data_IF_523538949305
#
_entry.id   IF_523538949305
#
_cell.length_a   1.000
_cell.length_b   1.000
_cell.length_c   1.000
_cell.angle_alpha   90.00
_cell.angle_beta   90.00
_cell.angle_gamma   90.00
#
_symmetry.space_group_name_H-M   'P 1'
#
loop_
_entity.id
_entity.type
_entity.pdbx_description
1 polymer ?
#
# COMPACT_ATOMS: atom_id res chain seq x y z
N UNK A 1 -46.02 29.40 14.80
CA UNK A 1 -45.00 29.53 15.70
C UNK A 1 -44.03 30.51 14.36
N UNK A 2 -43.80 31.48 15.54
CA UNK A 2 -42.76 32.76 14.30
C UNK A 2 -41.34 32.44 14.86
N UNK A 3 -40.45 32.51 14.25
CA UNK A 3 -39.17 33.02 14.48
C UNK A 3 -38.88 33.67 13.47
N UNK A 4 -38.10 34.65 12.99
CA UNK A 4 -37.61 35.71 12.30
C UNK A 4 -36.55 35.33 12.27
N UNK A 5 -35.37 35.87 11.42
CA UNK A 5 -34.00 36.02 11.82
C UNK A 5 -33.76 37.11 10.07
N UNK A 6 -32.83 37.64 10.04
CA UNK A 6 -33.04 39.22 9.49
C UNK A 6 -31.88 39.25 8.77
N UNK A 7 -32.38 39.79 7.51
CA UNK A 7 -31.18 40.50 6.24
C UNK A 7 -30.14 41.52 7.06
N UNK A 8 -29.06 41.31 6.85
CA UNK A 8 -28.04 42.25 7.43
C UNK A 8 -28.00 43.57 5.87
N UNK A 9 -28.24 44.63 6.09
CA UNK A 9 -28.18 45.71 5.06
C UNK A 9 -26.33 46.09 5.47
N UNK A 10 -25.49 46.65 3.80
CA UNK A 10 -24.37 46.61 4.18
C UNK A 10 -24.86 48.29 3.97
N UNK A 11 -24.44 48.71 5.09
CA UNK A 11 -24.27 50.73 4.95
C UNK A 11 -23.04 50.27 4.79
N UNK A 12 -22.55 51.22 3.90
CA UNK A 12 -21.45 51.52 3.13
C UNK A 12 -21.05 53.14 3.97
N UNK A 13 -20.11 52.96 4.93
CA UNK A 13 -19.66 54.63 5.41
C UNK A 13 -18.79 54.88 4.79
N UNK A 14 -19.34 56.21 4.02
CA UNK A 14 -18.51 56.91 3.32
C UNK A 14 -17.75 58.27 4.37
N UNK A 15 -16.46 57.86 4.31
CA UNK A 15 -15.80 58.95 5.50
C UNK A 15 -15.14 59.73 4.41
N UNK A 16 -15.43 60.86 4.16
CA UNK A 16 -15.39 62.39 3.21
C UNK A 16 -14.11 62.41 3.80
N UNK A 17 -13.00 62.45 2.70
CA UNK A 17 -11.58 62.76 2.70
C UNK A 17 -11.32 64.49 2.91
N UNK A 18 -11.80 65.17 4.18
CA UNK A 18 -10.90 66.44 4.61
C UNK A 18 -10.88 66.67 6.25
N UNK A 19 -10.02 66.04 6.74
CA UNK A 19 -8.99 66.81 7.44
C UNK A 19 -7.98 65.90 7.56
N UNK A 20 -6.79 65.84 7.21
CA UNK A 20 -5.30 65.53 7.87
C UNK A 20 -5.27 65.83 9.27
N UNK A 21 -5.41 65.41 10.33
CA UNK A 21 -4.47 66.04 11.78
C UNK A 21 -3.47 65.61 11.58
N UNK A 22 -2.43 66.80 12.36
CA UNK A 22 -1.03 66.52 11.91
C UNK A 22 -0.29 65.16 11.99
N UNK A 23 0.54 64.72 10.89
CA UNK A 23 1.11 63.48 10.95
C UNK A 23 2.43 63.46 12.07
N UNK A 24 1.95 62.92 13.06
CA UNK A 24 2.52 62.02 13.99
C UNK A 24 3.90 61.38 13.03
N UNK A 25 5.38 62.21 12.76
CA UNK A 25 6.27 61.06 12.49
C UNK A 25 6.47 59.68 12.90
N UNK A 26 5.60 58.71 12.91
CA UNK A 26 6.03 57.60 13.46
C UNK A 26 7.32 57.31 13.55
N UNK A 27 7.93 56.89 14.51
CA UNK A 27 9.76 56.32 14.27
C UNK A 27 9.74 55.00 13.22
N UNK A 28 10.83 55.08 12.18
CA UNK A 28 10.86 54.30 11.22
C UNK A 28 10.61 52.79 11.80
N UNK A 29 11.26 52.66 13.02
CA UNK A 29 11.34 50.98 13.55
C UNK A 29 9.50 50.94 13.85
N UNK A 30 8.62 51.27 14.11
CA UNK A 30 7.21 51.55 14.86
C UNK A 30 6.55 50.83 13.11
N UNK A 31 6.99 51.80 11.92
CA UNK A 31 6.06 51.39 10.81
C UNK A 31 6.48 50.24 10.27
N UNK A 32 8.57 49.75 10.25
CA UNK A 32 8.75 48.41 10.61
C UNK A 32 7.73 47.13 10.78
N UNK A 33 7.61 47.31 11.94
CA UNK A 33 7.10 46.47 12.85
C UNK A 33 5.58 45.93 12.45
N UNK A 34 5.10 47.47 11.78
CA UNK A 34 3.15 47.15 11.40
C UNK A 34 3.55 46.10 9.88
N UNK A 35 4.54 46.66 9.33
CA UNK A 35 4.79 46.15 8.38
C UNK A 35 4.80 44.55 8.05
N UNK A 36 6.09 44.24 9.39
CA UNK A 36 6.40 42.70 9.46
C UNK A 36 4.90 41.84 10.01
N UNK A 37 4.22 42.68 11.15
CA UNK A 37 3.09 42.04 11.52
C UNK A 37 2.15 41.90 10.61
N UNK A 38 1.88 42.55 9.47
CA UNK A 38 1.00 42.32 8.31
C UNK A 38 1.07 41.50 7.40
N UNK A 39 2.51 41.29 7.42
CA UNK A 39 3.11 40.13 6.16
C UNK A 39 3.04 38.77 6.81
N UNK A 40 3.37 38.54 8.01
CA UNK A 40 2.97 37.83 8.95
C UNK A 40 1.63 37.22 8.96
N UNK A 41 0.70 37.94 9.32
CA UNK A 41 -0.54 37.89 9.19
C UNK A 41 -1.39 37.48 7.83
N UNK A 42 -0.74 38.10 6.81
CA UNK A 42 -0.91 37.61 5.53
C UNK A 42 -0.56 36.27 4.63
N UNK A 43 0.83 36.25 5.19
CA UNK A 43 1.11 34.88 4.83
C UNK A 43 0.68 33.50 5.71
N UNK A 44 0.72 33.80 6.88
CA UNK A 44 -0.19 32.51 8.11
C UNK A 44 -1.61 32.52 7.56
N UNK A 45 -2.51 33.31 6.87
CA UNK A 45 -3.70 32.81 6.68
C UNK A 45 -3.54 32.42 5.31
N UNK A 46 -2.74 33.00 4.39
CA UNK A 46 -2.63 32.12 3.50
C UNK A 46 -2.63 30.89 3.09
N UNK A 47 -1.28 29.99 4.20
CA UNK A 47 -0.95 28.79 4.79
C UNK A 47 -1.59 28.39 5.56
N UNK A 48 -2.35 28.90 6.38
CA UNK A 48 -4.07 28.20 6.62
C UNK A 48 -5.31 27.55 5.84
N UNK A 49 -5.38 28.75 5.02
CA UNK A 49 -5.98 28.50 3.64
C UNK A 49 -6.03 27.21 2.91
N UNK A 50 -4.33 27.54 2.65
CA UNK A 50 -4.24 26.39 1.68
C UNK A 50 -4.01 24.59 2.33
N UNK A 51 -3.44 24.82 3.46
CA UNK A 51 -3.60 23.29 4.28
C UNK A 51 -4.77 22.97 4.86
N UNK A 52 -6.13 23.92 4.93
CA UNK A 52 -7.49 23.39 5.02
C UNK A 52 -8.33 22.81 3.84
N UNK A 53 -7.60 24.05 2.94
CA UNK A 53 -7.95 23.13 1.24
C UNK A 53 -7.50 22.23 0.81
N UNK A 54 -6.22 21.95 1.08
CA UNK A 54 -5.84 20.50 1.04
C UNK A 54 -6.54 19.76 1.79
N UNK A 55 -6.69 19.47 3.09
CA UNK A 55 -7.32 18.61 4.17
C UNK A 55 -8.41 18.42 3.86
N UNK A 56 -9.56 19.35 3.22
CA UNK A 56 -10.51 19.14 2.86
C UNK A 56 -10.85 18.28 1.60
N UNK A 57 -10.11 18.37 0.37
CA UNK A 57 -9.54 17.63 -0.94
C UNK A 57 -9.08 16.43 -0.38
N UNK A 58 -7.98 15.92 0.23
CA UNK A 58 -7.43 14.71 0.98
C UNK A 58 -8.32 13.79 1.68
N UNK A 59 -9.75 14.66 2.10
CA UNK A 59 -11.16 13.91 3.38
C UNK A 59 -12.04 13.82 1.97
N UNK A 60 -12.35 14.24 1.36
CA UNK A 60 -12.85 14.14 0.11
C UNK A 60 -12.47 13.26 -0.81
N UNK A 61 -11.19 12.35 -0.72
CA UNK A 61 -10.38 11.45 -1.34
C UNK A 61 -11.17 9.81 -0.40
N UNK A 62 -11.43 10.23 0.62
CA UNK A 62 -11.70 8.89 1.93
C UNK A 62 -13.77 8.76 0.87
N UNK A 63 -14.26 9.81 0.12
CA UNK A 63 -15.67 9.20 -0.26
C UNK A 63 -15.57 8.22 -1.50
N UNK A 64 -14.41 8.26 -1.96
CA UNK A 64 -14.09 7.08 -3.23
C UNK A 64 -14.43 8.21 -4.41
N UNK A 65 -13.48 7.11 -5.59
CA UNK A 65 -13.81 7.77 -7.14
C UNK A 65 -15.33 8.00 -7.81
N UNK A 66 -16.38 7.14 -6.97
CA UNK A 66 -17.48 6.86 -7.38
C UNK A 66 -17.81 6.05 -8.64
N UNK A 67 -16.63 5.23 -9.10
CA UNK A 67 -16.40 4.04 -9.94
C UNK A 67 -17.54 3.13 -9.74
N UNK A 68 -18.09 2.76 -10.82
CA UNK A 68 -19.14 1.20 -11.11
C UNK A 68 -18.78 0.01 -10.42
N UNK A 69 -19.05 -0.79 -9.80
CA UNK A 69 -18.81 -1.72 -9.28
C UNK A 69 -18.35 -2.92 -10.18
N UNK A 70 -17.50 -3.66 -10.14
CA UNK A 70 -17.12 -5.00 -11.04
C UNK A 70 -18.35 -5.42 -10.99
N UNK A 71 -18.69 -6.16 -12.46
CA UNK A 71 -20.03 -6.96 -12.35
C UNK A 71 -19.66 -8.28 -12.09
N UNK A 72 -20.84 -8.95 -11.29
CA UNK A 72 -20.65 -10.57 -11.15
C UNK A 72 -20.18 -11.09 -11.80
N UNK A 73 -19.71 -12.44 -11.40
CA UNK A 73 -18.69 -13.46 -12.33
C UNK A 73 -19.85 -14.71 -12.30
N UNK A 74 -20.20 -15.14 -13.62
CA UNK A 74 -20.64 -16.56 -13.98
C UNK A 74 -19.83 -17.70 -12.89
N UNK A 75 -20.82 -18.48 -12.15
CA UNK A 75 -20.66 -19.39 -11.32
C UNK A 75 -19.87 -20.14 -11.52
N UNK A 76 -19.30 -20.51 -12.74
CA UNK A 76 -18.13 -21.49 -13.37
C UNK A 76 -16.93 -20.71 -12.65
N UNK A 77 -16.97 -19.88 -12.65
CA UNK A 77 -15.94 -18.80 -12.38
C UNK A 77 -15.28 -18.86 -10.99
N UNK A 78 -16.24 -18.97 -10.13
CA UNK A 78 -16.34 -19.55 -8.64
C UNK A 78 -15.88 -20.62 -8.35
N UNK A 79 -16.40 -21.65 -8.98
CA UNK A 79 -16.16 -22.75 -9.40
C UNK A 79 -14.47 -23.39 -9.03
N UNK A 80 -13.50 -22.71 -10.11
CA UNK A 80 -12.13 -22.83 -10.98
C UNK A 80 -11.39 -21.83 -10.10
N UNK A 81 -12.22 -20.65 -9.14
CA UNK A 81 -11.47 -19.97 -8.26
C UNK A 81 -10.94 -20.81 -7.24
N UNK A 82 -12.26 -21.52 -6.65
CA UNK A 82 -12.06 -22.75 -6.08
C UNK A 82 -11.24 -23.85 -5.66
N UNK A 83 -11.53 -24.48 -6.73
CA UNK A 83 -10.46 -25.40 -7.35
C UNK A 83 -9.21 -25.13 -7.05
N UNK A 84 -8.53 -23.96 -7.80
CA UNK A 84 -7.25 -23.64 -8.10
C UNK A 84 -6.43 -23.08 -7.03
N UNK A 85 -7.19 -22.46 -5.60
CA UNK A 85 -6.63 -21.84 -4.42
C UNK A 85 -6.60 -22.95 -3.76
N UNK A 86 -7.89 -24.17 -3.62
CA UNK A 86 -7.33 -25.24 -2.98
C UNK A 86 -6.59 -26.10 -3.37
N UNK A 87 -6.44 -26.66 -4.94
CA UNK A 87 -4.67 -27.53 -5.08
C UNK A 87 -3.78 -26.77 -4.75
N UNK A 88 -3.67 -25.34 -4.81
CA UNK A 88 -2.42 -24.59 -4.66
C UNK A 88 -2.27 -24.93 -3.45
N UNK A 89 -2.84 -23.96 -2.81
CA UNK A 89 -2.89 -23.88 -0.85
C UNK A 89 -2.40 -25.59 -0.46
N UNK A 90 -2.86 -26.64 -0.99
CA UNK A 90 -3.20 -28.04 -0.69
C UNK A 90 -1.98 -28.54 -1.05
N UNK A 91 -1.24 -28.59 -2.35
CA UNK A 91 0.33 -28.66 -3.10
C UNK A 91 1.28 -27.84 -1.86
N UNK A 92 1.07 -26.70 -1.48
CA UNK A 92 2.34 -25.72 -1.32
C UNK A 92 1.93 -26.12 0.22
N UNK A 93 1.33 -26.78 0.53
CA UNK A 93 0.62 -27.32 2.12
C UNK A 93 1.38 -28.49 1.90
N UNK A 94 1.15 -29.80 1.38
CA UNK A 94 1.99 -30.73 1.11
C UNK A 94 3.40 -30.54 1.33
N UNK A 95 3.93 -29.73 -0.04
CA UNK A 95 5.37 -29.76 0.43
C UNK A 95 6.37 -29.14 1.22
N UNK A 96 5.08 -28.14 1.90
CA UNK A 96 6.10 -27.40 3.34
C UNK A 96 5.80 -28.75 4.36
N UNK A 97 4.72 -29.08 4.53
CA UNK A 97 4.73 -29.87 5.99
C UNK A 97 5.52 -31.72 5.74
N UNK A 98 5.75 -31.80 4.49
CA UNK A 98 6.46 -33.25 4.00
C UNK A 98 8.34 -32.96 3.94
N UNK A 99 8.33 -31.85 3.22
CA UNK A 99 10.02 -31.23 3.06
C UNK A 99 10.49 -30.67 4.03
N UNK A 100 9.91 -29.68 5.30
CA UNK A 100 10.47 -28.65 6.07
C UNK A 100 9.86 -29.12 7.61
N UNK A 101 10.84 -28.87 7.92
CA UNK A 101 10.56 -29.94 9.31
C UNK A 101 9.44 -28.81 10.44
N UNK A 102 8.86 -29.54 11.25
CA UNK A 102 7.26 -29.07 11.95
C UNK A 102 7.38 -27.47 12.76
N UNK A 103 8.53 -26.70 12.96
CA UNK A 103 8.30 -25.92 13.48
C UNK A 103 8.77 -24.38 12.08
N UNK A 104 7.76 -23.22 11.97
CA UNK A 104 7.83 -21.80 12.02
C UNK A 104 7.44 -21.35 10.38
N UNK A 105 7.06 -22.55 9.67
CA UNK A 105 6.60 -22.43 7.77
C UNK A 105 4.82 -21.83 8.00
N UNK A 106 4.42 -22.06 8.82
CA UNK A 106 2.95 -22.15 8.75
C UNK A 106 2.62 -20.70 8.39
N UNK A 107 3.95 -19.20 9.08
CA UNK A 107 2.85 -18.45 8.38
C UNK A 107 3.04 -18.25 6.78
N UNK A 108 3.70 -18.50 6.39
CA UNK A 108 4.13 -18.51 4.73
C UNK A 108 2.94 -19.56 3.71
N UNK A 109 2.00 -19.92 4.45
CA UNK A 109 0.61 -20.64 3.97
C UNK A 109 0.10 -18.72 4.07
N UNK A 110 0.03 -18.26 4.93
CA UNK A 110 -0.96 -16.80 4.34
C UNK A 110 -0.33 -15.82 3.67
N UNK A 111 1.30 -15.85 3.26
CA UNK A 111 1.35 -15.02 1.92
C UNK A 111 1.12 -15.49 0.71
N UNK A 112 1.16 -17.11 0.45
CA UNK A 112 0.56 -17.93 -0.37
C UNK A 112 -1.14 -18.10 -0.52
N UNK A 113 -1.61 -18.38 0.45
CA UNK A 113 -3.46 -17.66 0.61
C UNK A 113 -3.87 -16.34 -0.37
N UNK A 114 -3.04 -15.21 0.03
CA UNK A 114 -3.32 -13.90 -0.83
C UNK A 114 -3.16 -14.27 -2.24
N UNK A 115 -1.47 -15.03 -2.17
CA UNK A 115 -1.67 -15.51 -3.50
C UNK A 115 -2.37 -16.20 -4.15
N UNK A 116 -2.85 -16.99 -3.90
CA UNK A 116 -3.94 -17.91 -4.14
C UNK A 116 -5.29 -16.79 -4.55
N UNK A 117 -5.34 -15.74 -3.69
CA UNK A 117 -6.75 -15.14 -3.92
C UNK A 117 -6.64 -14.49 -5.14
N UNK A 118 -5.37 -13.62 -5.92
CA UNK A 118 -4.95 -12.85 -6.92
C UNK A 118 -4.91 -13.93 -7.96
N UNK A 119 -4.11 -14.97 -7.93
CA UNK A 119 -3.79 -16.12 -9.08
C UNK A 119 -4.73 -17.10 -9.67
N UNK A 120 -5.58 -17.18 -8.44
CA UNK A 120 -7.44 -18.07 -8.87
C UNK A 120 -8.53 -17.46 -9.01
N UNK A 121 -8.44 -16.18 -8.27
CA UNK A 121 -9.85 -15.53 -8.19
C UNK A 121 -9.64 -14.23 -9.02
N UNK A 122 -8.39 -13.91 -9.76
CA UNK A 122 -8.62 -12.90 -10.74
C UNK A 122 -7.01 -13.07 -11.59
N UNK A 123 -6.74 -14.07 -12.15
CA UNK A 123 -5.96 -14.99 -13.14
C UNK A 123 -5.28 -13.49 -14.51
N UNK A 124 -6.02 -12.73 -14.72
CA UNK A 124 -5.97 -11.97 -15.56
C UNK A 124 -5.45 -10.52 -15.13
N UNK A 125 -5.08 -10.60 -13.76
CA UNK A 125 -4.71 -9.40 -13.08
C UNK A 125 -3.21 -9.14 -13.67
N UNK A 126 -2.54 -8.37 -14.08
CA UNK A 126 -0.89 -8.08 -13.95
C UNK A 126 -0.21 -8.02 -12.68
N UNK A 127 -0.87 -8.37 -11.03
CA UNK A 127 -0.10 -8.86 -10.12
C UNK A 127 -0.64 -10.58 -10.03
N UNK A 128 -0.90 -11.33 -10.88
CA UNK A 128 -1.16 -12.31 -11.13
C UNK A 128 0.19 -13.58 -11.41
N UNK A 129 0.47 -12.75 -12.94
CA UNK A 129 1.04 -13.37 -13.55
C UNK A 129 2.72 -14.03 -13.44
N UNK A 130 3.29 -14.81 -14.02
CA UNK A 130 4.25 -15.35 -13.69
C UNK A 130 5.99 -14.21 -12.65
N UNK A 131 5.54 -13.50 -13.49
CA UNK A 131 6.88 -12.79 -13.29
C UNK A 131 6.51 -11.82 -11.96
N UNK A 132 5.23 -11.30 -11.88
CA UNK A 132 4.96 -10.79 -10.27
C UNK A 132 4.96 -12.22 -9.55
N UNK A 133 4.47 -13.07 -9.77
CA UNK A 133 4.37 -14.05 -8.74
C UNK A 133 5.79 -14.44 -8.08
N UNK A 134 6.35 -15.01 -9.39
CA UNK A 134 7.75 -15.67 -8.55
C UNK A 134 8.96 -14.28 -8.58
N UNK A 135 8.85 -13.14 -9.39
CA UNK A 135 9.71 -11.80 -8.42
C UNK A 135 9.29 -11.39 -7.49
N UNK A 136 7.93 -11.36 -7.04
CA UNK A 136 8.18 -10.18 -5.78
C UNK A 136 8.11 -11.46 -4.79
N UNK A 137 7.48 -12.63 -4.95
CA UNK A 137 8.22 -13.57 -3.50
C UNK A 137 9.84 -13.64 -3.63
N UNK A 138 10.53 -13.99 -4.80
CA UNK A 138 11.79 -13.68 -4.77
C UNK A 138 12.60 -12.22 -3.88
N UNK A 139 11.96 -11.57 -4.10
CA UNK A 139 12.64 -9.65 -4.39
C UNK A 139 12.13 -9.60 -2.32
N UNK A 140 11.02 -9.93 -2.46
CA UNK A 140 10.10 -10.20 -0.60
C UNK A 140 10.89 -11.03 -0.28
N UNK A 141 11.50 -11.55 -0.55
CA UNK A 141 12.34 -12.86 0.86
C UNK A 141 13.54 -11.97 0.66
N UNK A 142 14.35 -11.97 -0.44
CA UNK A 142 15.45 -10.87 -0.20
C UNK A 142 15.56 -9.13 0.32
N UNK A 143 14.58 -8.63 0.64
CA UNK A 143 14.70 -7.62 1.17
C UNK A 143 14.22 -7.98 2.35
N UNK A 144 13.00 -9.01 3.08
CA UNK A 144 12.68 -9.38 4.42
C UNK A 144 14.54 -9.96 5.11
N UNK A 145 14.96 -10.80 4.57
CA UNK A 145 16.73 -11.45 4.66
C UNK A 145 17.78 -10.66 5.26
N UNK A 146 17.52 -9.17 4.09
CA UNK A 146 18.76 -8.19 4.10
C UNK A 146 18.46 -7.18 5.22
N UNK A 147 17.17 -7.03 5.31
CA UNK A 147 16.69 -6.15 6.77
C UNK A 147 17.03 -6.66 7.99
N UNK A 148 16.47 -8.06 8.13
CA UNK A 148 17.06 -9.17 9.11
C UNK A 148 18.07 -9.27 9.70
N UNK A 149 19.10 -9.15 8.69
CA UNK A 149 20.35 -8.97 9.11
C UNK A 149 20.85 -7.68 9.04
N UNK A 150 20.79 -6.49 8.61
CA UNK A 150 20.74 -5.38 8.95
C UNK A 150 20.18 -4.79 10.39
N UNK A 151 19.16 -5.36 10.89
CA UNK A 151 18.50 -4.72 11.71
C UNK A 151 19.05 -5.89 13.15
N UNK A 152 19.73 -6.61 12.98
CA UNK A 152 19.80 -7.67 13.99
C UNK A 152 19.75 -7.73 15.66
N UNK A 153 20.35 -6.52 16.05
CA UNK A 153 20.25 -5.43 17.12
C UNK A 153 19.13 -4.84 17.43
N UNK A 154 18.23 -4.33 16.75
CA UNK A 154 17.26 -3.67 17.33
C UNK A 154 16.11 -4.41 17.12
N UNK A 155 15.08 -3.43 17.48
CA UNK A 155 13.56 -3.77 17.89
C UNK A 155 12.93 -4.43 16.27
N UNK A 156 12.25 -5.55 16.51
CA UNK A 156 12.09 -6.60 15.40
C UNK A 156 10.79 -5.90 14.62
N UNK A 157 9.84 -4.95 15.36
CA UNK A 157 9.05 -4.35 14.59
C UNK A 157 8.98 -2.82 13.83
N UNK A 158 10.37 -2.29 14.22
CA UNK A 158 11.15 -1.44 13.12
C UNK A 158 11.04 -2.05 12.09
N UNK A 159 11.82 -3.42 11.82
CA UNK A 159 12.24 -4.55 10.64
C UNK A 159 11.35 -4.69 9.88
N UNK A 160 9.96 -5.28 10.38
CA UNK A 160 9.06 -4.82 9.83
C UNK A 160 8.47 -4.33 8.77
N UNK A 161 8.29 -3.28 9.70
CA UNK A 161 7.70 -2.13 8.78
C UNK A 161 8.79 -1.37 7.60
N UNK A 162 10.59 -1.51 7.51
CA UNK A 162 11.28 -1.46 6.79
C UNK A 162 10.97 -2.28 5.84
N UNK A 163 11.11 -3.81 5.91
CA UNK A 163 11.20 -4.95 5.36
C UNK A 163 10.19 -4.89 4.40
N UNK A 164 8.86 -4.47 4.66
CA UNK A 164 7.78 -4.34 3.75
C UNK A 164 7.60 -3.27 2.77
N UNK A 165 8.05 -1.95 3.12
CA UNK A 165 7.97 -0.91 2.57
C UNK A 165 9.45 -1.18 1.64
N UNK A 166 10.55 -1.98 2.08
CA UNK A 166 11.40 -1.80 1.00
C UNK A 166 10.90 -2.73 -0.27
N UNK A 167 10.47 -3.87 0.42
CA UNK A 167 9.78 -4.82 -0.54
C UNK A 167 8.70 -4.48 -1.61
N UNK A 168 8.02 -3.67 -0.87
CA UNK A 168 6.76 -2.92 -1.62
C UNK A 168 8.09 -1.97 -3.01
N UNK A 169 8.83 -0.91 -2.48
CA UNK A 169 9.00 0.02 -3.69
C UNK A 169 10.01 -0.96 -4.26
N UNK A 170 10.44 -2.12 -4.05
CA UNK A 170 11.44 -2.89 -4.85
C UNK A 170 10.76 -3.16 -5.93
N UNK A 171 9.83 -3.95 -5.73
CA UNK A 171 8.75 -4.62 -6.53
C UNK A 171 7.95 -3.66 -7.38
N UNK A 172 8.21 -2.56 -6.92
CA UNK A 172 7.36 -1.54 -7.86
C UNK A 172 8.45 -1.33 -9.47
N UNK A 173 9.96 -1.22 -8.46
CA UNK A 173 10.80 -0.60 -9.09
C UNK A 173 10.88 -1.20 -10.38
N UNK A 174 11.36 -2.79 -10.53
CA UNK A 174 11.40 -4.30 -11.06
C UNK A 174 9.53 -4.78 -12.02
N UNK A 175 9.07 -4.06 -11.86
CA UNK A 175 7.94 -4.31 -12.54
C UNK A 175 7.62 -5.68 -12.23
N UNK A 176 7.38 -6.35 -10.61
CA UNK A 176 7.32 -7.51 -10.22
C UNK A 176 6.35 -7.51 -8.90
N UNK A 177 5.80 -6.44 -8.94
CA UNK A 177 4.60 -6.03 -7.94
C UNK A 177 3.36 -7.39 -7.86
N UNK A 178 3.71 -7.89 -6.71
CA UNK A 178 2.98 -8.68 -6.19
C UNK A 178 2.71 -8.30 -4.64
N UNK A 179 1.36 -8.12 -4.56
CA UNK A 179 0.84 -7.91 -3.06
C UNK A 179 1.64 -8.78 -2.01
N UNK A 180 1.31 -10.16 -2.06
CA UNK A 180 1.49 -11.09 -1.53
C UNK A 180 2.94 -11.24 -0.90
N UNK A 181 4.17 -10.11 -1.94
CA UNK A 181 5.23 -10.27 -1.54
C UNK A 181 5.82 -9.24 -0.27
N UNK A 182 4.97 -8.50 0.06
CA UNK A 182 5.02 -8.07 1.09
C UNK A 182 4.72 -8.52 2.53
N UNK A 183 4.06 -9.97 2.85
CA UNK A 183 3.98 -10.50 3.77
C UNK A 183 4.85 -11.49 3.63
N UNK A 184 6.24 -11.90 2.85
CA UNK A 184 7.04 -12.77 3.00
C UNK A 184 8.01 -12.30 2.97
N UNK A 185 8.32 -10.82 2.95
CA UNK A 185 9.21 -10.01 3.42
C UNK A 185 8.78 -9.82 4.71
N UNK A 186 7.65 -10.01 5.21
CA UNK A 186 7.70 -9.39 6.82
C UNK A 186 7.63 -10.69 7.67
N UNK A 187 7.30 -12.40 6.89
CA UNK A 187 7.93 -13.47 7.16
C UNK A 187 9.38 -13.31 7.71
N UNK A 188 9.93 -13.16 6.81
CA UNK A 188 11.48 -13.11 6.64
C UNK A 188 12.28 -12.91 7.60
N UNK A 189 11.40 -11.21 8.02
CA UNK A 189 11.72 -10.72 9.55
C UNK A 189 11.54 -11.61 10.93
N UNK A 190 9.98 -12.05 10.64
CA UNK A 190 9.62 -12.91 12.09
C UNK A 190 10.20 -14.18 12.15
N UNK A 191 10.15 -15.03 11.18
CA UNK A 191 10.79 -16.03 11.29
C UNK A 191 11.68 -16.54 12.34
N UNK A 192 11.76 -17.64 12.88
CA UNK A 192 12.92 -18.41 13.33
C UNK A 192 13.35 -19.42 13.13
N UNK A 193 14.53 -19.87 13.77
CA UNK A 193 15.37 -19.54 14.21
C UNK A 193 16.28 -18.43 13.35
N UNK A 194 17.10 -18.16 14.01
CA UNK A 194 18.25 -17.01 13.46
C UNK A 194 19.65 -17.28 13.11
N UNK A 195 19.56 -18.45 12.36
CA UNK A 195 21.18 -18.38 11.48
C UNK A 195 20.73 -17.98 10.54
N UNK A 196 22.19 -17.34 10.16
CA UNK A 196 22.21 -16.78 8.75
C UNK A 196 22.22 -17.01 7.73
N UNK A 197 22.70 -18.51 7.69
CA UNK A 197 22.06 -19.45 6.69
C UNK A 197 20.89 -19.94 6.46
N UNK A 198 19.79 -20.37 8.03
CA UNK A 198 18.93 -20.20 7.87
C UNK A 198 18.04 -19.18 6.81
N UNK A 199 18.32 -17.80 6.68
CA UNK A 199 17.81 -16.88 6.06
C UNK A 199 18.11 -17.12 4.30
N UNK A 200 18.82 -17.49 4.32
CA UNK A 200 19.38 -17.51 2.53
C UNK A 200 18.43 -18.84 1.96
N UNK A 201 18.21 -19.54 2.81
CA UNK A 201 17.03 -21.07 2.72
C UNK A 201 15.97 -20.87 2.71
N UNK A 202 15.76 -19.70 3.00
CA UNK A 202 13.81 -19.03 3.42
C UNK A 202 13.80 -18.64 1.81
N UNK A 203 14.76 -18.32 0.96
CA UNK A 203 13.91 -17.66 -0.26
C UNK A 203 14.19 -18.38 -1.53
N UNK A 204 15.31 -19.80 -1.35
CA UNK A 204 15.00 -20.94 -2.20
C UNK A 204 13.49 -22.03 -1.75
N UNK A 205 13.89 -22.35 -0.10
CA UNK A 205 13.39 -23.41 -0.98
C UNK A 205 11.62 -23.08 0.33
N UNK A 206 11.25 -22.25 1.09
CA UNK A 206 10.09 -21.71 0.92
C UNK A 206 9.31 -20.98 0.45
N UNK A 207 10.19 -20.05 0.06
CA UNK A 207 9.66 -18.77 -0.90
C UNK A 207 9.49 -19.00 -2.27
N UNK A 208 10.56 -19.39 -3.30
CA UNK A 208 10.67 -19.75 -4.81
C UNK A 208 9.85 -20.95 -4.92
N UNK A 209 10.20 -21.96 -4.14
CA UNK A 209 9.37 -23.12 -4.09
C UNK A 209 8.08 -23.28 -4.05
N UNK A 210 7.51 -22.33 -2.91
CA UNK A 210 5.98 -22.18 -2.78
C UNK A 210 5.31 -21.51 -4.13
N UNK A 211 6.27 -20.59 -4.46
CA UNK A 211 5.72 -19.57 -5.86
C UNK A 211 5.76 -20.27 -7.10
N UNK A 212 6.87 -21.13 -7.16
CA UNK A 212 6.78 -22.45 -8.59
C UNK A 212 5.88 -23.17 -8.38
N UNK A 213 5.39 -23.68 -7.04
CA UNK A 213 4.28 -24.54 -6.75
C UNK A 213 2.88 -23.76 -7.29
N UNK A 214 2.46 -23.14 -6.86
CA UNK A 214 1.35 -22.23 -6.82
C UNK A 214 1.15 -21.66 -8.72
N UNK A 215 2.32 -21.51 -9.31
CA UNK A 215 2.43 -21.50 -10.78
C UNK A 215 2.58 -22.40 -11.57
N UNK A 216 2.98 -23.35 -11.13
CA UNK A 216 2.36 -24.75 -11.80
C UNK A 216 0.90 -25.27 -11.58
N UNK A 217 0.16 -24.74 -10.56
CA UNK A 217 -1.11 -25.83 -10.38
C UNK A 217 -1.74 -24.47 -11.10
N UNK A 218 -1.50 -22.99 -11.04
CA UNK A 218 -1.98 -21.94 -11.90
C UNK A 218 -2.16 -22.15 -13.60
N UNK A 219 -1.11 -22.94 -14.04
CA UNK A 219 -1.19 -23.00 -15.07
C UNK A 219 -1.98 -24.37 -15.78
N UNK A 220 -1.97 -25.50 -14.55
CA UNK A 220 -3.01 -26.39 -15.05
C UNK A 220 -4.40 -25.93 -14.87
N UNK A 221 -4.63 -25.53 -13.85
CA UNK A 221 -6.37 -25.01 -13.66
C UNK A 221 -6.76 -24.19 -14.18
N UNK A 222 -5.93 -22.69 -14.30
CA UNK A 222 -6.61 -21.86 -15.29
C UNK A 222 -6.50 -21.47 -16.94
N UNK A 223 -6.29 -23.27 -16.98
CA UNK A 223 -5.90 -23.59 -18.59
C UNK A 223 -6.97 -24.64 -18.88
N UNK A 224 -7.13 -25.30 -17.82
CA UNK A 224 -8.28 -26.44 -17.93
C UNK A 224 -9.64 -25.55 -18.10
N UNK A 225 -9.34 -24.26 -17.39
CA UNK A 225 -11.22 -23.81 -17.44
C UNK A 225 -11.51 -22.84 -19.22
N UNK A 226 -12.46 -23.46 -19.75
CA UNK A 226 -12.65 -22.87 -21.11
C UNK A 226 -12.75 -21.29 -20.86
N UNK A 227 -12.70 -20.93 -20.14
CA UNK A 227 -13.30 -19.29 -20.13
C UNK A 227 -12.02 -18.44 -19.56
N UNK A 228 -10.83 -18.95 -19.10
CA UNK A 228 -9.40 -18.55 -18.63
C UNK A 228 -8.20 -19.01 -19.84
N UNK A 229 -7.58 -17.92 -19.27
CA UNK A 229 -6.38 -18.50 -20.32
C UNK A 229 -5.49 -17.74 -19.19
N UNK A 230 -4.47 -18.32 -19.06
CA UNK A 230 -3.06 -17.84 -18.35
C UNK A 230 -1.75 -18.72 -18.38
N UNK A 231 -0.65 -17.53 -18.75
CA UNK A 231 -0.20 -16.46 -18.40
C UNK A 231 -0.94 -15.32 -19.62
N UNK A 232 -1.21 -14.13 -19.07
CA UNK A 232 -1.35 -13.36 -20.30
C UNK A 232 -0.11 -12.79 -20.98
N UNK A 233 0.76 -12.64 -19.88
CA UNK A 233 2.23 -12.66 -20.37
C UNK A 233 3.22 -12.75 -19.45
N UNK A 234 4.19 -13.49 -20.14
CA UNK A 234 5.42 -14.31 -18.79
C UNK A 234 6.39 -13.27 -18.42
N UNK A 235 6.59 -11.47 -19.33
CA UNK A 235 7.51 -10.83 -18.54
C UNK A 235 7.02 -9.31 -18.83
#
# INVERSE_FOLDING_TARGET
MKTNSPTLSFSVINIDHKEAPDLIEVPPETLAKIENVEETNVTSSLTFNKCWKWLRIYAKKFCGLHEERPKRLPWQEYFWSFIGAFLGIAAVAFLHFRLLEKRQLSFLIGSFGASAAIIFGAPRSPFAQPRSLIGGHLIGAICGCVVRLAIYQFEKSVGCAIAVATAIVVTQLTETTHPPAGATALIAVTAHPILPWANFQFILIPALSGACTMLFVALIVNNIAPKRTYPSFWW
#
